data_IF_581811065128
#
_entry.id   IF_581811065128
#
_cell.length_a   1.000
_cell.length_b   1.000
_cell.length_c   1.000
_cell.angle_alpha   90.00
_cell.angle_beta   90.00
_cell.angle_gamma   90.00
#
_symmetry.space_group_name_H-M   'P 1'
#
loop_
_entity.id
_entity.type
_entity.pdbx_description
1 polymer ?
#
# COMPACT_ATOMS: atom_id res chain seq x y z
N UNK A 1 -74.06 -11.09 14.81
CA UNK A 1 -73.67 -9.75 15.62
C UNK A 1 -72.46 -9.29 14.42
N UNK A 2 -72.78 -7.94 14.82
CA UNK A 2 -72.79 -6.98 13.13
C UNK A 2 -70.95 -7.03 12.70
N UNK A 3 -70.86 -6.66 11.34
CA UNK A 3 -69.87 -6.07 10.50
C UNK A 3 -69.82 -4.64 11.26
N UNK A 4 -68.66 -3.70 10.61
CA UNK A 4 -68.09 -3.45 9.61
C UNK A 4 -66.72 -3.43 9.55
N UNK A 5 -66.04 -3.67 8.25
CA UNK A 5 -65.80 -2.60 7.01
C UNK A 5 -64.73 -1.22 7.84
N UNK A 6 -63.64 -1.32 7.54
CA UNK A 6 -63.29 0.38 6.94
C UNK A 6 -62.15 0.13 6.13
N UNK A 7 -62.45 0.72 4.92
CA UNK A 7 -61.74 0.82 3.28
C UNK A 7 -61.19 2.62 3.52
N UNK A 8 -59.58 2.75 3.71
CA UNK A 8 -59.46 4.13 3.50
C UNK A 8 -58.26 3.99 2.52
N UNK A 9 -58.23 4.69 1.16
CA UNK A 9 -58.13 4.89 -0.22
C UNK A 9 -57.68 6.51 0.27
N UNK A 10 -56.27 6.70 -0.13
CA UNK A 10 -55.59 8.24 -0.58
C UNK A 10 -54.87 8.17 -1.61
N UNK A 11 -55.59 8.10 -2.64
CA UNK A 11 -54.63 9.04 -3.77
C UNK A 11 -55.30 10.28 -3.75
N UNK A 12 -54.41 11.42 -4.48
CA UNK A 12 -54.53 12.68 -5.34
C UNK A 12 -53.87 13.63 -5.48
N UNK A 13 -53.06 14.07 -6.39
CA UNK A 13 -52.64 15.43 -6.76
C UNK A 13 -51.47 15.65 -6.15
N UNK A 14 -50.07 15.77 -6.99
CA UNK A 14 -49.92 16.45 -8.49
C UNK A 14 -49.67 18.09 -7.81
N UNK A 15 -47.77 18.18 -8.39
CA UNK A 15 -47.48 19.29 -8.65
C UNK A 15 -46.02 19.25 -9.14
N UNK A 16 -45.51 18.83 -10.43
CA UNK A 16 -44.77 19.94 -11.13
C UNK A 16 -43.88 20.81 -10.68
N UNK A 17 -43.01 20.54 -10.76
CA UNK A 17 -42.37 22.01 -11.30
C UNK A 17 -40.83 21.39 -11.98
N UNK A 18 -41.12 21.83 -13.49
CA UNK A 18 -39.97 21.76 -14.33
C UNK A 18 -38.97 22.42 -14.06
N UNK A 19 -37.53 22.06 -13.94
CA UNK A 19 -36.71 22.88 -14.29
C UNK A 19 -35.36 22.43 -15.27
N UNK A 20 -35.45 22.75 -16.53
CA UNK A 20 -34.27 22.45 -17.46
C UNK A 20 -33.47 23.38 -17.45
N UNK A 21 -31.76 22.72 -17.27
CA UNK A 21 -31.11 23.42 -18.14
C UNK A 21 -29.75 22.83 -17.27
N UNK A 22 -28.51 22.33 -18.04
CA UNK A 22 -27.40 22.58 -18.60
C UNK A 22 -27.03 22.83 -17.00
N UNK A 23 -25.34 22.25 -16.91
CA UNK A 23 -23.88 22.14 -17.58
C UNK A 23 -23.20 21.08 -17.04
N UNK A 24 -22.63 20.58 -17.92
CA UNK A 24 -21.15 19.76 -17.54
C UNK A 24 -19.93 20.75 -17.21
N UNK A 25 -19.99 20.78 -16.09
CA UNK A 25 -18.68 21.24 -15.16
C UNK A 25 -17.54 19.92 -15.23
N UNK A 26 -17.04 20.01 -16.33
CA UNK A 26 -15.70 19.44 -16.69
C UNK A 26 -15.01 19.88 -15.50
N UNK A 27 -14.81 19.90 -14.35
CA UNK A 27 -13.88 19.90 -13.18
C UNK A 27 -12.91 19.45 -12.68
N UNK A 28 -11.41 19.31 -13.37
CA UNK A 28 -10.35 19.21 -13.10
C UNK A 28 -9.96 19.50 -11.64
N UNK A 29 -10.21 18.89 -10.77
CA UNK A 29 -9.83 18.74 -9.21
C UNK A 29 -8.43 18.02 -9.39
N UNK A 30 -7.74 18.65 -9.89
CA UNK A 30 -6.49 18.20 -9.66
C UNK A 30 -5.76 18.59 -8.49
N UNK A 31 -6.06 17.15 -7.76
CA UNK A 31 -5.53 17.45 -6.16
C UNK A 31 -4.27 17.31 -5.99
N UNK A 32 -3.27 18.37 -5.61
CA UNK A 32 -2.26 18.97 -5.26
C UNK A 32 -1.16 17.88 -4.90
N UNK A 33 -2.17 16.83 -3.98
CA UNK A 33 -1.46 15.59 -3.62
C UNK A 33 -0.42 14.70 -4.59
N UNK A 34 -1.46 14.61 -6.05
CA UNK A 34 -1.50 14.03 -7.06
C UNK A 34 0.11 13.67 -7.81
N UNK A 35 0.44 14.95 -7.76
CA UNK A 35 1.88 15.26 -8.62
C UNK A 35 3.76 14.76 -8.11
N UNK A 36 3.36 14.53 -6.79
CA UNK A 36 4.49 14.02 -6.17
C UNK A 36 5.08 12.70 -6.05
N UNK A 37 3.70 11.91 -6.25
CA UNK A 37 4.08 10.13 -6.46
C UNK A 37 5.00 9.86 -7.76
N UNK A 38 4.75 11.49 -9.16
CA UNK A 38 4.95 10.71 -10.16
C UNK A 38 6.47 10.65 -10.46
N UNK A 39 7.37 10.96 -9.96
CA UNK A 39 8.70 11.06 -10.09
C UNK A 39 9.74 10.00 -9.91
N UNK A 40 9.21 8.95 -8.54
CA UNK A 40 9.51 7.61 -7.96
C UNK A 40 8.93 6.64 -8.91
N UNK A 41 7.94 6.62 -9.69
CA UNK A 41 8.11 5.54 -10.90
C UNK A 41 8.76 6.03 -12.02
N UNK A 42 10.25 6.00 -11.73
CA UNK A 42 11.25 5.91 -12.46
C UNK A 42 11.32 4.22 -13.15
N UNK A 43 10.87 4.21 -14.48
CA UNK A 43 10.73 2.79 -15.60
C UNK A 43 11.34 2.06 -14.32
N UNK A 44 10.32 1.12 -13.94
CA UNK A 44 10.66 -0.60 -13.48
C UNK A 44 11.00 -1.10 -14.65
N UNK A 45 12.24 -0.86 -14.91
CA UNK A 45 13.34 -1.45 -15.91
C UNK A 45 12.93 -3.41 -15.29
N UNK A 46 11.74 -3.83 -15.00
CA UNK A 46 11.47 -5.24 -15.17
C UNK A 46 12.25 -6.10 -16.13
N UNK A 47 14.21 -6.51 -15.47
CA UNK A 47 14.59 -7.20 -15.71
C UNK A 47 13.37 -8.61 -15.05
N UNK A 48 13.16 -9.37 -16.25
CA UNK A 48 12.03 -10.49 -15.72
C UNK A 48 12.57 -11.23 -14.72
N UNK A 49 11.69 -10.99 -13.58
CA UNK A 49 12.29 -12.24 -12.59
C UNK A 49 10.96 -13.29 -12.85
N UNK A 50 10.50 -13.67 -14.16
CA UNK A 50 9.71 -14.41 -14.89
C UNK A 50 9.70 -15.93 -14.21
N UNK A 51 10.43 -16.19 -13.41
CA UNK A 51 10.33 -17.19 -12.34
C UNK A 51 9.32 -17.44 -11.30
N UNK A 52 9.75 -16.38 -10.76
CA UNK A 52 8.79 -16.07 -9.31
C UNK A 52 7.34 -15.58 -9.45
N UNK A 53 7.30 -14.71 -10.65
CA UNK A 53 5.69 -14.43 -11.42
C UNK A 53 5.29 -15.91 -11.52
N UNK A 54 5.59 -16.69 -12.41
CA UNK A 54 5.20 -17.86 -12.95
C UNK A 54 5.08 -18.77 -11.24
N UNK A 55 5.62 -18.69 -10.43
CA UNK A 55 5.64 -20.01 -9.54
C UNK A 55 4.55 -19.30 -8.81
N UNK A 56 4.22 -17.80 -8.34
CA UNK A 56 3.71 -17.55 -7.64
C UNK A 56 2.22 -17.68 -8.28
N UNK A 57 2.03 -17.36 -9.22
CA UNK A 57 0.73 -17.01 -10.24
C UNK A 57 -0.28 -18.54 -10.56
N UNK A 58 0.65 -19.69 -10.27
CA UNK A 58 0.41 -20.82 -10.14
C UNK A 58 -0.27 -21.60 -9.36
N UNK A 59 0.30 -21.02 -7.65
CA UNK A 59 0.02 -21.71 -6.84
C UNK A 59 -1.64 -21.60 -6.59
N UNK A 60 -2.41 -22.84 -6.60
CA UNK A 60 -3.83 -22.60 -6.69
C UNK A 60 -4.42 -22.00 -4.84
N UNK A 61 -3.64 -22.22 -3.87
CA UNK A 61 -3.95 -21.79 -2.51
C UNK A 61 -3.66 -19.64 -3.08
N UNK A 62 -3.03 -19.46 -3.87
CA UNK A 62 -2.77 -18.44 -3.93
C UNK A 62 -4.15 -17.89 -4.90
N UNK A 63 -4.85 -18.21 -5.98
CA UNK A 63 -5.65 -17.40 -6.26
C UNK A 63 -6.90 -18.23 -5.55
N UNK A 64 -7.16 -18.98 -4.68
CA UNK A 64 -8.05 -19.28 -3.99
C UNK A 64 -8.24 -17.89 -2.28
N UNK A 65 -6.61 -17.50 -2.14
CA UNK A 65 -6.89 -16.13 -0.95
C UNK A 65 -7.23 -15.22 -1.86
N UNK A 66 -6.82 -14.87 -3.04
CA UNK A 66 -6.67 -13.43 -3.58
C UNK A 66 -8.66 -13.35 -3.77
N UNK A 67 -8.60 -14.46 -4.63
CA UNK A 67 -10.30 -14.72 -4.71
C UNK A 67 -11.10 -14.39 -3.27
N UNK A 68 -10.68 -14.42 -2.35
CA UNK A 68 -11.49 -14.54 -1.03
C UNK A 68 -11.29 -13.26 -0.38
N UNK A 69 -10.06 -12.54 -1.03
CA UNK A 69 -10.03 -11.00 -0.84
C UNK A 69 -10.71 -10.32 -1.64
N UNK A 70 -11.02 -10.70 -2.74
CA UNK A 70 -12.19 -9.67 -3.85
C UNK A 70 -13.18 -9.48 -3.39
N UNK A 71 -13.92 -11.06 -2.62
CA UNK A 71 -15.20 -11.34 -2.44
C UNK A 71 -14.98 -10.50 -0.54
N UNK A 72 -13.64 -10.01 -0.06
CA UNK A 72 -14.48 -9.01 1.07
C UNK A 72 -14.18 -7.96 0.44
N UNK A 73 -13.77 -7.52 -0.09
CA UNK A 73 -13.46 -6.04 -0.62
C UNK A 73 -14.49 -5.29 -1.10
N UNK A 74 -14.92 -6.57 -2.45
CA UNK A 74 -16.52 -6.19 -2.94
C UNK A 74 -17.63 -6.34 -1.88
N UNK A 75 -17.76 -4.83 -1.40
CA UNK A 75 -18.76 -4.65 -0.14
C UNK A 75 -20.14 -4.85 -0.78
N UNK A 76 -19.96 -3.88 -2.04
CA UNK A 76 -21.21 -3.79 -2.61
C UNK A 76 -22.30 -4.95 -3.65
N UNK A 77 -21.22 -5.80 -3.87
CA UNK A 77 -21.31 -7.28 -4.49
C UNK A 77 -21.66 -6.73 -5.76
N UNK A 78 -21.39 -5.86 -6.66
CA UNK A 78 -21.17 -5.45 -7.92
C UNK A 78 -20.20 -6.51 -8.74
N UNK A 79 -19.15 -6.68 -8.35
CA UNK A 79 -18.57 -8.00 -8.99
C UNK A 79 -17.07 -7.08 -9.46
N UNK A 80 -17.23 -5.98 -9.43
CA UNK A 80 -15.92 -5.05 -9.79
C UNK A 80 -15.14 -4.14 -8.52
N UNK A 81 -14.36 -3.74 -8.71
CA UNK A 81 -13.94 -2.70 -7.63
C UNK A 81 -13.56 -1.22 -8.28
N UNK A 82 -13.84 -0.51 -6.95
CA UNK A 82 -13.71 0.95 -7.15
C UNK A 82 -12.68 1.56 -6.87
N UNK A 83 -11.98 2.71 -7.38
CA UNK A 83 -10.55 2.93 -6.61
C UNK A 83 -10.48 3.08 -5.04
N UNK A 84 -11.69 3.08 -4.40
CA UNK A 84 -11.70 2.99 -2.99
C UNK A 84 -11.96 1.85 -2.24
N UNK A 85 -12.36 0.84 -3.13
CA UNK A 85 -12.35 -0.49 -2.18
C UNK A 85 -10.91 -1.19 -3.11
N UNK A 86 -10.42 -0.43 -3.79
CA UNK A 86 -9.15 -1.17 -4.46
C UNK A 86 -7.94 -1.05 -3.43
N UNK A 87 -8.05 0.17 -2.92
CA UNK A 87 -7.18 0.99 -1.92
C UNK A 87 -7.60 0.58 -0.36
N UNK A 88 -8.83 -0.01 0.13
CA UNK A 88 -9.26 -0.52 0.96
C UNK A 88 -8.45 -2.42 0.97
N UNK A 89 -8.86 -2.91 -0.05
CA UNK A 89 -8.51 -4.08 -0.53
C UNK A 89 -7.25 -4.33 -0.22
N UNK A 90 -6.30 -3.25 -1.35
CA UNK A 90 -4.51 -3.78 -1.07
C UNK A 90 -4.28 -3.73 0.45
N UNK A 91 -4.70 -2.89 1.26
CA UNK A 91 -4.24 -2.38 2.56
C UNK A 91 -4.75 -3.31 3.90
N UNK A 92 -6.09 -4.39 3.49
CA UNK A 92 -6.48 -5.18 4.12
C UNK A 92 -5.42 -6.68 3.58
N UNK A 93 -5.17 -6.93 2.45
CA UNK A 93 -4.13 -7.55 2.01
C UNK A 93 -2.66 -7.81 2.33
N UNK A 94 -2.15 -7.09 2.59
CA UNK A 94 -0.83 -6.23 2.73
C UNK A 94 -1.15 -5.75 4.69
N UNK A 95 -1.90 -6.43 5.51
CA UNK A 95 -2.20 -6.06 6.78
C UNK A 95 -2.34 -7.63 6.94
N UNK A 96 -2.75 -7.95 6.07
CA UNK A 96 -2.66 -9.92 6.66
C UNK A 96 -1.84 -10.46 6.35
N UNK A 97 -0.98 -10.32 5.00
CA UNK A 97 0.55 -10.99 4.88
C UNK A 97 1.28 -10.18 6.42
N UNK A 98 1.13 -9.03 6.65
CA UNK A 98 1.97 -8.25 7.54
C UNK A 98 1.91 -9.28 8.95
N UNK A 99 0.97 -10.00 9.06
CA UNK A 99 0.44 -10.79 10.13
C UNK A 99 1.36 -11.85 10.22
N UNK A 100 1.70 -12.36 9.42
CA UNK A 100 2.13 -13.73 9.16
C UNK A 100 4.20 -13.39 8.85
N UNK A 101 4.18 -12.04 8.32
CA UNK A 101 5.37 -12.35 7.52
C UNK A 101 6.39 -10.84 8.47
N UNK A 102 5.31 -10.55 9.74
CA UNK A 102 6.40 -9.78 10.47
C UNK A 102 6.06 -8.23 9.99
N UNK A 103 7.03 -7.19 10.94
CA UNK A 103 6.86 -5.78 11.04
C UNK A 103 7.44 -5.29 9.50
N UNK A 104 8.30 -5.90 8.77
CA UNK A 104 9.16 -6.05 7.76
C UNK A 104 8.23 -5.94 5.92
N UNK A 105 6.92 -6.48 6.47
CA UNK A 105 5.96 -6.39 5.49
C UNK A 105 5.08 -4.95 5.84
N UNK A 106 5.04 -4.17 6.89
CA UNK A 106 3.87 -3.27 7.38
C UNK A 106 4.00 -1.56 6.46
N UNK A 107 4.42 -1.64 5.21
CA UNK A 107 4.38 -0.68 4.90
C UNK A 107 3.01 -0.22 3.84
N UNK A 108 2.58 0.21 4.21
CA UNK A 108 1.06 0.63 3.54
C UNK A 108 1.07 1.53 2.07
N UNK A 109 0.55 0.73 0.77
CA UNK A 109 1.11 1.39 -0.31
C UNK A 109 0.59 3.11 0.02
N UNK A 110 0.74 4.45 -0.55
CA UNK A 110 0.37 5.27 -0.36
C UNK A 110 -0.40 5.61 -1.62
N UNK A 111 -1.95 6.14 -1.62
CA UNK A 111 -3.18 6.26 -2.29
C UNK A 111 -2.64 6.77 -3.56
N UNK A 112 -1.79 7.41 -4.09
CA UNK A 112 -1.10 7.73 -5.17
C UNK A 112 -0.46 6.40 -5.97
N UNK A 113 -0.19 5.59 -5.28
CA UNK A 113 0.70 4.23 -5.68
C UNK A 113 -0.36 3.00 -6.00
N UNK A 114 -1.22 3.39 -5.29
CA UNK A 114 -2.83 2.28 -5.65
C UNK A 114 -3.43 2.49 -7.22
N UNK A 115 -3.33 4.22 -6.88
CA UNK A 115 -4.37 5.00 -7.73
C UNK A 115 -3.43 4.41 -9.65
N UNK A 116 -1.73 4.46 -9.03
CA UNK A 116 -1.02 3.82 -10.27
C UNK A 116 -1.28 2.54 -10.62
N UNK A 117 -1.54 1.85 -9.61
CA UNK A 117 -1.67 0.65 -9.77
C UNK A 117 -3.29 0.02 -10.77
N UNK A 118 -4.01 0.54 -10.25
CA UNK A 118 -5.47 0.81 -10.50
C UNK A 118 -5.10 1.17 -11.90
N UNK A 119 -4.31 2.14 -12.82
CA UNK A 119 -4.80 2.67 -13.82
C UNK A 119 -3.79 2.02 -15.16
N UNK A 120 -2.88 1.06 -14.79
CA UNK A 120 -2.26 -0.44 -15.12
C UNK A 120 -2.11 -1.34 -15.10
N UNK A 121 -3.54 -1.83 -14.06
CA UNK A 121 -4.51 -3.24 -14.51
C UNK A 121 -5.65 -2.51 -15.10
N UNK A 122 -6.35 -1.38 -15.07
CA UNK A 122 -7.62 -1.00 -15.49
C UNK A 122 -7.15 -1.03 -17.50
N UNK A 123 -6.90 -1.84 -17.78
CA UNK A 123 -6.23 -2.36 -19.69
C UNK A 123 -7.43 -1.71 -20.25
N UNK A 124 -8.58 -2.03 -19.86
CA UNK A 124 -9.80 -1.47 -20.55
C UNK A 124 -10.44 -0.74 -20.33
N UNK A 125 -10.20 0.39 -19.76
CA UNK A 125 -10.46 1.63 -19.35
C UNK A 125 -11.44 2.00 -19.19
N UNK A 126 -12.30 0.99 -17.70
CA UNK A 126 -13.86 0.77 -17.66
C UNK A 126 -14.15 1.79 -16.50
N UNK A 127 -12.53 2.02 -15.76
CA UNK A 127 -12.71 3.01 -15.05
C UNK A 127 -13.03 2.05 -13.94
N UNK A 128 -13.35 0.43 -13.73
CA UNK A 128 -13.58 -0.33 -12.84
C UNK A 128 -12.87 -1.31 -12.57
N UNK A 129 -11.98 -2.55 -11.62
CA UNK A 129 -11.56 -3.31 -11.69
C UNK A 129 -11.93 -4.62 -11.62
N UNK A 130 -11.79 -5.31 -12.50
CA UNK A 130 -12.80 -6.55 -12.46
C UNK A 130 -11.90 -7.62 -11.65
N UNK A 131 -12.18 -9.07 -11.54
CA UNK A 131 -11.41 -10.37 -10.86
C UNK A 131 -10.58 -10.61 -11.17
N UNK A 132 -10.18 -10.39 -12.53
CA UNK A 132 -9.09 -10.87 -13.26
C UNK A 132 -7.96 -10.02 -13.21
N UNK A 133 -7.96 -8.61 -13.18
CA UNK A 133 -7.43 -7.47 -13.43
C UNK A 133 -7.09 -7.20 -12.02
N UNK A 134 -8.17 -7.41 -11.09
CA UNK A 134 -7.72 -7.63 -9.59
C UNK A 134 -6.58 -8.85 -9.16
N UNK A 135 -6.73 -9.95 -9.57
CA UNK A 135 -5.80 -10.97 -9.37
C UNK A 135 -4.14 -10.31 -9.80
N UNK A 136 -4.11 -9.40 -11.07
CA UNK A 136 -2.87 -9.38 -11.40
C UNK A 136 -2.34 -7.94 -10.68
N UNK A 137 -3.31 -7.35 -9.92
CA UNK A 137 -2.86 -6.24 -8.94
C UNK A 137 -1.60 -6.67 -7.80
N UNK A 138 -2.93 -7.89 -7.19
CA UNK A 138 -2.50 -8.34 -6.23
C UNK A 138 -1.12 -9.13 -6.51
N UNK A 139 -1.46 -10.04 -7.65
CA UNK A 139 0.33 -10.45 -7.93
C UNK A 139 1.11 -9.53 -8.10
N UNK A 140 1.30 -8.80 -8.45
CA UNK A 140 2.65 -7.84 -8.65
C UNK A 140 2.29 -6.95 -6.77
N UNK A 141 1.93 -6.83 -6.20
CA UNK A 141 1.91 -6.00 -5.06
C UNK A 141 2.32 -7.68 -3.80
N UNK A 142 1.96 -8.51 -4.38
CA UNK A 142 2.68 -10.02 -3.52
C UNK A 142 3.99 -10.18 -3.78
N UNK A 143 4.64 -10.11 -5.41
CA UNK A 143 6.04 -9.86 -5.59
C UNK A 143 6.86 -8.92 -4.98
N UNK A 144 6.35 -7.79 -5.29
CA UNK A 144 7.22 -6.73 -4.37
C UNK A 144 7.54 -6.85 -3.04
N UNK A 145 6.17 -6.97 -2.14
CA UNK A 145 6.58 -7.67 -0.70
C UNK A 145 7.17 -8.69 -0.46
N UNK A 146 7.55 -9.90 -1.20
CA UNK A 146 8.08 -11.03 -1.24
C UNK A 146 9.64 -10.65 -1.83
N UNK A 147 9.82 -10.05 -2.49
CA UNK A 147 10.91 -9.88 -2.86
C UNK A 147 11.60 -8.88 -2.13
N UNK A 148 11.08 -7.95 -0.89
CA UNK A 148 11.68 -6.58 0.08
C UNK A 148 12.01 -8.02 1.12
N UNK A 149 10.97 -9.03 1.25
CA UNK A 149 11.35 -9.93 2.28
C UNK A 149 12.82 -10.69 1.68
N UNK A 150 12.65 -11.37 0.69
CA UNK A 150 13.38 -11.76 0.69
C UNK A 150 15.28 -11.21 0.83
N UNK A 151 15.18 -9.80 0.17
CA UNK A 151 16.26 -9.24 0.09
C UNK A 151 16.62 -8.44 1.47
N UNK A 152 15.80 -8.62 2.48
CA UNK A 152 15.98 -8.53 4.14
C UNK A 152 16.32 -9.55 4.40
N UNK A 153 15.92 -11.12 4.04
CA UNK A 153 16.22 -11.74 4.85
C UNK A 153 17.61 -12.58 4.34
N UNK A 154 18.08 -12.23 3.11
CA UNK A 154 19.23 -12.29 2.28
C UNK A 154 20.89 -11.35 2.92
N UNK A 155 19.62 -9.72 2.92
CA UNK A 155 21.03 -9.25 3.37
C UNK A 155 21.49 -9.41 5.03
N UNK A 156 21.08 -10.11 5.64
CA UNK A 156 20.84 -10.38 7.02
C UNK A 156 22.09 -11.17 6.90
N UNK A 157 21.28 -12.39 6.21
CA UNK A 157 22.58 -13.71 6.31
C UNK A 157 23.75 -13.62 5.72
N UNK A 158 24.11 -13.25 4.90
CA UNK A 158 25.10 -12.21 4.03
C UNK A 158 25.72 -11.47 5.22
N UNK A 159 25.11 -10.36 5.90
CA UNK A 159 26.04 -9.72 6.49
C UNK A 159 26.14 -10.47 8.39
N UNK A 160 25.22 -11.85 8.61
CA UNK A 160 25.94 -12.04 10.07
C UNK A 160 27.11 -12.04 10.58
N UNK A 161 27.90 -12.99 9.19
CA UNK A 161 29.25 -13.84 9.83
C UNK A 161 30.01 -12.29 10.37
N UNK A 162 29.97 -11.56 10.03
CA UNK A 162 30.86 -10.28 9.82
C UNK A 162 31.12 -9.82 11.12
N UNK A 163 29.84 -9.10 11.65
CA UNK A 163 29.80 -8.92 13.34
C UNK A 163 30.13 -9.85 14.39
N UNK A 164 30.06 -10.90 13.85
CA UNK A 164 30.31 -12.37 14.92
C UNK A 164 31.91 -12.42 14.91
N UNK A 165 32.56 -12.54 13.58
CA UNK A 165 34.69 -12.76 13.67
C UNK A 165 35.12 -11.23 14.05
N UNK A 166 34.46 -10.08 13.92
CA UNK A 166 35.01 -8.43 14.63
C UNK A 166 34.26 -8.78 16.44
N UNK A 167 33.92 -9.18 16.63
CA UNK A 167 33.34 -9.30 17.98
C UNK A 167 33.99 -10.18 19.05
N UNK A 168 34.50 -12.02 18.16
CA UNK A 168 35.37 -12.58 18.70
C UNK A 168 36.64 -12.29 18.82
N UNK A 169 37.02 -11.20 17.69
CA UNK A 169 38.47 -10.48 17.79
C UNK A 169 38.80 -9.97 18.81
N UNK A 170 37.77 -9.06 19.44
CA UNK A 170 37.57 -7.68 20.29
C UNK A 170 37.08 -8.54 21.02
N UNK A 171 37.06 -9.56 21.92
CA UNK A 171 37.18 -10.70 23.24
C UNK A 171 38.66 -10.94 23.29
N UNK A 172 39.29 -11.13 22.12
CA UNK A 172 40.74 -11.81 22.10
C UNK A 172 40.39 -13.22 22.52
N UNK A 173 39.10 -13.87 22.58
CA UNK A 173 39.62 -15.63 22.81
C UNK A 173 40.60 -16.29 22.10
N UNK A 174 41.24 -17.31 22.79
CA UNK A 174 42.60 -17.94 22.26
C UNK A 174 41.90 -19.22 20.86
N UNK A 175 42.48 -19.31 19.79
CA UNK A 175 41.83 -19.92 18.84
C UNK A 175 41.85 -20.95 19.28
N UNK A 176 40.97 -22.17 19.08
CA UNK A 176 41.43 -23.70 18.96
C UNK A 176 41.06 -24.42 20.49
N UNK A 177 39.75 -23.71 21.03
CA UNK A 177 39.20 -23.73 22.32
C UNK A 177 37.80 -24.67 21.83
N UNK A 178 37.65 -25.67 22.60
CA UNK A 178 36.25 -25.81 22.62
C UNK A 178 35.19 -24.50 23.02
N UNK A 179 35.13 -23.69 23.78
CA UNK A 179 34.52 -22.33 24.02
C UNK A 179 34.85 -21.92 22.96
N UNK A 180 35.54 -21.77 22.05
CA UNK A 180 35.24 -20.85 20.73
C UNK A 180 34.20 -21.05 19.89
N UNK A 181 33.89 -22.79 19.86
CA UNK A 181 32.33 -22.71 19.31
C UNK A 181 31.42 -22.87 19.64
N UNK A 182 31.23 -23.20 20.60
CA UNK A 182 30.02 -22.99 21.84
C UNK A 182 29.54 -21.35 21.49
N UNK A 183 30.84 -20.59 22.18
CA UNK A 183 30.20 -19.02 22.18
C UNK A 183 30.33 -18.06 20.37
N UNK A 184 31.20 -19.28 19.34
CA UNK A 184 30.29 -18.61 18.48
C UNK A 184 28.89 -18.34 17.92
N UNK A 185 28.67 -20.15 18.34
CA UNK A 185 27.25 -20.21 17.80
C UNK A 185 26.19 -19.49 18.64
N UNK A 186 26.27 -19.13 20.40
CA UNK A 186 25.52 -18.66 21.25
C UNK A 186 25.42 -17.14 20.69
N UNK A 187 26.37 -16.68 20.38
CA UNK A 187 26.39 -14.83 20.05
C UNK A 187 25.96 -15.08 18.76
N UNK A 188 26.25 -16.01 17.35
CA UNK A 188 25.43 -15.99 16.36
C UNK A 188 24.01 -15.61 16.45
N UNK A 189 23.45 -16.89 17.46
CA UNK A 189 22.02 -16.68 17.95
C UNK A 189 21.57 -15.57 18.48
N UNK A 190 22.17 -15.36 19.57
CA UNK A 190 21.75 -13.59 20.08
C UNK A 190 22.16 -12.64 19.59
N UNK A 191 22.70 -12.36 18.57
CA UNK A 191 22.76 -11.43 17.40
C UNK A 191 21.92 -11.48 16.21
N UNK A 192 21.43 -12.48 16.06
CA UNK A 192 20.22 -12.87 14.87
C UNK A 192 18.67 -12.44 16.28
N UNK A 193 19.08 -12.64 17.53
CA UNK A 193 17.74 -12.28 17.75
C UNK A 193 17.75 -10.62 18.00
N UNK A 194 18.27 -10.01 18.63
CA UNK A 194 18.53 -8.64 18.88
C UNK A 194 19.21 -7.85 17.75
N UNK A 195 19.93 -8.48 16.61
CA UNK A 195 19.72 -7.20 15.32
C UNK A 195 18.12 -7.28 14.32
N UNK A 196 17.77 -8.34 14.26
CA UNK A 196 16.21 -8.47 13.23
C UNK A 196 15.51 -7.62 13.89
N UNK A 197 14.73 -7.45 15.68
CA UNK A 197 14.02 -6.20 15.49
C UNK A 197 15.02 -4.63 15.39
N UNK A 198 16.00 -4.85 15.98
CA UNK A 198 16.86 -3.50 15.92
C UNK A 198 17.40 -3.12 13.82
N UNK A 199 17.41 -3.77 12.87
CA UNK A 199 17.39 -3.61 11.63
C UNK A 199 15.66 -3.02 11.23
N UNK A 200 15.43 -3.98 11.48
CA UNK A 200 13.79 -3.70 11.02
C UNK A 200 13.34 -2.07 11.55
N UNK A 201 13.61 -1.67 12.81
CA UNK A 201 13.49 -0.55 13.46
C UNK A 201 14.26 0.51 13.04
N UNK A 202 15.49 0.55 12.67
CA UNK A 202 16.31 1.10 11.70
C UNK A 202 16.16 1.64 10.17
N UNK A 203 15.79 0.69 9.43
CA UNK A 203 15.15 0.21 7.88
C UNK A 203 13.89 1.49 8.65
N UNK A 204 12.83 1.05 9.07
CA UNK A 204 11.56 2.30 9.63
C UNK A 204 11.73 3.55 9.29
N UNK A 205 13.06 4.13 10.44
CA UNK A 205 13.64 5.07 10.59
C UNK A 205 14.07 5.52 9.64
N UNK A 206 14.57 4.89 8.36
CA UNK A 206 15.38 5.52 7.23
C UNK A 206 14.55 5.79 6.35
N UNK A 207 13.37 4.45 5.75
CA UNK A 207 12.28 5.24 5.16
C UNK A 207 11.62 6.41 5.38
N UNK A 208 11.45 6.63 7.02
CA UNK A 208 10.80 8.03 7.88
C UNK A 208 11.53 8.81 6.92
N UNK A 209 12.58 9.17 7.60
CA UNK A 209 13.47 10.46 7.15
C UNK A 209 13.40 10.39 5.68
N UNK A 210 13.38 9.36 5.15
CA UNK A 210 13.49 10.01 3.45
C UNK A 210 12.18 10.69 2.86
N UNK A 211 10.90 10.80 3.65
CA UNK A 211 9.89 11.01 3.22
C UNK A 211 9.66 12.60 4.21
N UNK A 212 10.56 13.02 5.19
CA UNK A 212 10.32 14.20 6.22
C UNK A 212 10.42 15.48 4.92
N UNK A 213 11.86 15.42 4.30
CA UNK A 213 11.93 16.87 3.23
C UNK A 213 11.09 17.25 2.35
N UNK A 214 10.44 16.08 1.95
CA UNK A 214 9.47 16.71 0.91
C UNK A 214 8.33 16.77 1.54
N UNK A 215 7.55 16.15 2.72
CA UNK A 215 6.68 17.37 3.54
C UNK A 215 6.56 18.71 4.13
N UNK A 216 7.90 18.61 4.02
CA UNK A 216 8.26 20.31 4.52
C UNK A 216 8.43 20.79 3.27
N UNK A 217 9.10 21.20 1.81
CA UNK A 217 8.57 21.46 1.46
C UNK A 217 7.32 21.57 0.53
N UNK A 218 6.50 20.46 0.99
CA UNK A 218 4.95 20.87 0.61
C UNK A 218 3.76 22.29 1.63
N UNK A 219 4.54 21.84 2.73
CA UNK A 219 3.98 22.60 3.94
C UNK A 219 4.43 24.42 3.51
N UNK A 220 5.41 24.33 2.83
CA UNK A 220 6.32 25.92 2.74
C UNK A 220 5.67 26.15 1.41
N UNK A 221 5.12 25.12 0.39
CA UNK A 221 4.53 25.89 -0.95
C UNK A 221 3.58 26.42 -0.71
N UNK A 222 2.35 25.08 0.13
CA UNK A 222 0.81 25.79 0.75
C UNK A 222 0.16 26.95 1.42
N UNK A 223 1.89 27.08 2.11
CA UNK A 223 1.56 28.52 2.54
C UNK A 223 1.88 29.85 1.88
N UNK A 224 2.65 29.64 0.67
CA UNK A 224 2.84 30.45 0.08
C UNK A 224 1.78 30.82 -1.22
N UNK A 225 0.84 29.53 -1.56
CA UNK A 225 -0.25 30.21 -2.38
C UNK A 225 -1.62 30.31 -1.29
N UNK A 226 -2.05 30.26 -0.26
CA UNK A 226 -2.86 30.51 0.63
C UNK A 226 -2.17 32.33 0.99
N UNK A 227 -1.30 32.67 1.13
CA UNK A 227 -0.61 33.81 1.26
C UNK A 227 -0.70 34.84 0.04
N UNK A 228 -0.67 34.08 -0.73
CA UNK A 228 -0.90 35.30 -2.15
C UNK A 228 -2.30 35.41 -3.18
N UNK A 229 -3.18 34.41 -2.26
CA UNK A 229 -5.25 34.46 -2.72
C UNK A 229 -5.37 35.57 -1.65
N UNK A 230 -4.95 35.34 -0.32
CA UNK A 230 -5.60 36.68 0.46
C UNK A 230 -4.87 37.87 -0.40
N UNK A 231 -4.02 38.29 -0.83
CA UNK A 231 -3.25 39.40 -0.86
C UNK A 231 -4.38 39.66 -2.55
N UNK A 232 -4.19 38.82 -3.50
CA UNK A 232 -4.97 39.40 -4.68
C UNK A 232 -6.85 39.49 -4.35
N UNK A 233 -7.56 38.73 -3.40
CA UNK A 233 -8.52 39.23 -2.57
C UNK A 233 -8.82 40.75 -1.94
N UNK A 234 -7.56 40.94 -1.26
CA UNK A 234 -7.38 42.77 -0.62
C UNK A 234 -7.52 43.66 -1.49
N UNK A 235 -6.40 42.89 -2.86
CA UNK A 235 -6.04 44.31 -3.96
C UNK A 235 -7.23 44.68 -5.16
N UNK A 236 -8.43 43.45 -4.70
CA UNK A 236 -9.51 43.63 -5.58
C UNK A 236 -10.82 44.60 -5.15
N UNK A 237 -11.08 45.04 -3.66
CA UNK A 237 -11.42 45.44 -2.68
C UNK A 237 -11.14 47.28 -2.88
N UNK A 238 -10.01 47.45 -3.22
CA UNK A 238 -9.30 48.93 -3.22
C UNK A 238 -9.70 49.43 -4.97
#
# INVERSE_FOLDING_TARGET
MCSPTNTADTSTEEQSLKHEGSTVSNGNNDDPYQRLGRDRVTKFGRKPLNFIERWLAKHRLFQAVVGKAFDFVDTDGTGDLDKSELYTGMLIVRLKIAKHAGSAACYPPTRAQCDEYFDEADKNNTGTIDRSEFHTILEIVTINVLTQMVANYASIILLSPYPVTLFLKFLRVPEGSYYEYSSREAITVAIYFLFIPLLCNFIEHLSSDADQPKLKAHQAQSEKQSGGQKEKALSSFV
#
